data_IF_909094940448
#
_entry.id   IF_909094940448
#
_cell.length_a   1.000
_cell.length_b   1.000
_cell.length_c   1.000
_cell.angle_alpha   90.00
_cell.angle_beta   90.00
_cell.angle_gamma   90.00
#
_symmetry.space_group_name_H-M   'P 1'
#
loop_
_entity.id
_entity.type
_entity.pdbx_description
1 polymer ?
#
# COMPACT_ATOMS: atom_id res chain seq x y z
N UNK A 1 14.66 -40.54 55.60
CA UNK A 1 13.44 -40.63 54.94
C UNK A 1 14.18 -39.91 53.91
N UNK A 2 15.34 -39.84 53.25
CA UNK A 2 15.68 -39.62 51.70
C UNK A 2 14.65 -40.01 50.45
N UNK A 3 14.46 -39.54 48.96
CA UNK A 3 15.62 -38.70 48.63
C UNK A 3 14.99 -38.14 47.78
N UNK A 4 15.51 -36.89 46.96
CA UNK A 4 16.85 -36.39 46.38
C UNK A 4 16.71 -35.28 45.15
N UNK A 5 17.60 -34.37 45.69
CA UNK A 5 18.61 -34.41 44.44
C UNK A 5 18.22 -34.22 43.25
N UNK A 6 18.39 -32.97 42.28
CA UNK A 6 19.58 -32.88 41.97
C UNK A 6 19.44 -31.52 41.05
N UNK A 7 19.90 -30.09 41.58
CA UNK A 7 21.19 -29.56 40.57
C UNK A 7 21.45 -29.42 39.42
N UNK A 8 22.06 -28.83 38.58
CA UNK A 8 22.63 -27.65 38.91
C UNK A 8 22.95 -26.36 37.04
N UNK A 9 23.09 -25.58 37.56
CA UNK A 9 23.78 -24.95 36.17
C UNK A 9 23.82 -24.55 35.12
N UNK A 10 23.52 -23.51 33.97
CA UNK A 10 24.42 -22.63 33.64
C UNK A 10 25.59 -22.76 32.76
N UNK A 11 25.73 -22.27 31.46
CA UNK A 11 26.93 -21.38 30.59
C UNK A 11 26.47 -21.93 29.32
N UNK A 12 26.01 -20.59 28.77
CA UNK A 12 27.12 -19.94 28.11
C UNK A 12 27.95 -20.36 26.63
N UNK A 13 28.41 -20.38 25.39
CA UNK A 13 29.20 -20.02 24.71
C UNK A 13 28.48 -19.79 23.44
N UNK A 14 29.37 -18.43 22.75
CA UNK A 14 29.23 -18.16 21.20
C UNK A 14 29.93 -19.28 20.36
N UNK A 15 29.64 -19.20 18.81
CA UNK A 15 30.44 -19.44 18.31
C UNK A 15 29.52 -18.94 16.35
N UNK A 16 30.57 -17.94 16.19
CA UNK A 16 30.38 -18.07 14.68
C UNK A 16 30.27 -19.25 13.65
N UNK A 17 29.47 -18.69 12.50
CA UNK A 17 29.02 -19.57 11.20
C UNK A 17 27.78 -19.78 10.59
N UNK A 18 28.11 -18.55 9.40
CA UNK A 18 27.25 -18.69 8.22
C UNK A 18 27.32 -20.28 7.57
N UNK A 19 26.51 -21.10 8.07
CA UNK A 19 25.89 -22.38 7.56
C UNK A 19 24.54 -22.44 7.46
N UNK A 20 24.08 -22.24 5.90
CA UNK A 20 23.06 -22.38 5.77
C UNK A 20 22.02 -23.79 6.34
N UNK A 21 21.19 -23.10 7.29
CA UNK A 21 20.62 -23.91 7.66
C UNK A 21 19.63 -24.99 7.13
N UNK A 22 19.65 -25.79 6.62
CA UNK A 22 19.10 -26.86 5.59
C UNK A 22 17.42 -26.47 6.08
N UNK A 23 16.74 -25.85 4.53
CA UNK A 23 15.63 -25.44 4.69
C UNK A 23 14.57 -26.47 5.26
N UNK A 24 13.90 -25.82 5.82
CA UNK A 24 12.50 -26.60 6.83
C UNK A 24 12.11 -27.31 5.66
N UNK A 25 11.51 -28.93 5.96
CA UNK A 25 10.51 -29.45 5.37
C UNK A 25 9.03 -29.01 5.45
N UNK A 26 8.41 -29.04 4.21
CA UNK A 26 7.48 -28.37 4.55
C UNK A 26 6.18 -29.23 4.48
N UNK A 27 6.48 -30.26 5.82
CA UNK A 27 5.87 -31.35 6.32
C UNK A 27 5.82 -31.13 7.77
N UNK A 28 6.70 -30.36 8.08
CA UNK A 28 6.67 -30.10 9.50
C UNK A 28 6.22 -29.08 10.21
N UNK A 29 5.10 -28.75 11.13
CA UNK A 29 4.91 -27.48 11.76
C UNK A 29 5.89 -26.82 12.87
N UNK A 30 6.13 -25.24 12.29
CA UNK A 30 5.07 -24.58 11.38
C UNK A 30 4.86 -24.19 9.77
N UNK A 31 5.57 -25.11 9.47
CA UNK A 31 5.94 -24.94 8.00
C UNK A 31 5.34 -25.63 6.82
N UNK A 32 3.63 -26.40 7.14
CA UNK A 32 3.07 -26.81 6.66
C UNK A 32 2.83 -25.96 4.91
N UNK A 33 2.46 -26.70 3.97
CA UNK A 33 1.78 -26.10 2.78
C UNK A 33 0.62 -25.48 3.13
N UNK A 34 0.19 -24.59 2.48
CA UNK A 34 -1.20 -24.74 2.69
C UNK A 34 -2.32 -25.27 2.29
N UNK A 35 -3.50 -25.63 2.56
CA UNK A 35 -4.48 -26.84 1.92
C UNK A 35 -5.04 -26.46 0.79
N UNK A 36 -4.22 -25.66 0.01
CA UNK A 36 -5.06 -25.80 -1.55
C UNK A 36 -4.27 -27.30 -2.18
N UNK A 37 -5.47 -27.84 -3.15
CA UNK A 37 -5.68 -28.69 -3.63
C UNK A 37 -4.71 -29.08 -5.09
N UNK A 38 -4.77 -27.47 -5.67
CA UNK A 38 -2.97 -27.03 -6.73
C UNK A 38 -2.02 -26.87 -6.53
N UNK A 39 -1.49 -27.47 -4.93
CA UNK A 39 -0.66 -26.95 -4.32
C UNK A 39 0.24 -28.22 -3.64
N UNK A 40 1.62 -28.66 -3.94
CA UNK A 40 2.34 -29.77 -3.42
C UNK A 40 3.74 -29.37 -2.53
N UNK A 41 3.86 -30.27 -1.68
CA UNK A 41 5.56 -30.07 -1.00
C UNK A 41 6.41 -30.60 -2.15
N UNK A 42 7.08 -29.98 -2.72
CA UNK A 42 7.90 -30.27 -3.97
C UNK A 42 9.47 -30.87 -2.81
N UNK A 43 9.82 -31.84 -3.02
CA UNK A 43 11.23 -32.06 -2.36
C UNK A 43 12.23 -31.57 -3.38
N UNK A 44 13.00 -31.26 -2.28
CA UNK A 44 14.41 -30.16 -3.11
C UNK A 44 15.31 -31.42 -2.89
N UNK A 45 16.57 -31.71 -4.55
CA UNK A 45 16.80 -32.84 -4.29
C UNK A 45 18.44 -33.00 -3.73
N UNK A 46 18.80 -31.63 -3.74
CA UNK A 46 19.56 -30.89 -3.02
C UNK A 46 20.52 -30.85 -1.60
N UNK A 47 19.23 -30.14 -0.57
CA UNK A 47 19.59 -30.09 0.20
C UNK A 47 18.52 -30.69 1.16
N UNK A 48 17.44 -31.61 0.90
CA UNK A 48 16.47 -32.43 1.55
C UNK A 48 15.88 -31.80 1.93
N UNK A 49 15.21 -30.29 1.70
CA UNK A 49 14.12 -29.19 2.55
C UNK A 49 12.81 -29.70 1.17
N UNK A 50 12.09 -28.89 1.42
CA UNK A 50 10.74 -28.68 0.85
C UNK A 50 10.47 -27.19 0.27
N UNK A 51 9.60 -27.30 -0.67
CA UNK A 51 8.99 -26.33 -0.82
C UNK A 51 7.97 -25.90 -1.22
N UNK A 52 6.83 -25.27 -0.97
CA UNK A 52 5.42 -24.82 -1.21
C UNK A 52 5.34 -24.61 -3.12
N UNK A 53 5.25 -25.43 -3.72
CA UNK A 53 4.88 -25.01 -5.09
C UNK A 53 3.24 -25.14 -5.79
N UNK A 54 2.88 -24.81 -6.45
CA UNK A 54 1.74 -24.80 -7.72
C UNK A 54 2.20 -25.86 -8.34
N UNK A 55 0.80 -27.45 -8.46
CA UNK A 55 1.27 -28.25 -9.88
C UNK A 55 0.40 -27.98 -11.07
N UNK A 56 0.43 -27.09 -11.21
CA UNK A 56 -0.72 -26.72 -12.44
C UNK A 56 0.04 -26.66 -13.85
N UNK A 57 1.85 -26.98 -13.81
CA UNK A 57 2.73 -26.82 -14.64
C UNK A 57 2.97 -28.10 -15.13
N UNK A 58 2.74 -28.76 -15.94
CA UNK A 58 2.73 -29.90 -16.83
C UNK A 58 3.74 -30.21 -16.60
N UNK A 59 4.49 -31.71 -16.66
CA UNK A 59 5.96 -31.93 -16.39
C UNK A 59 5.96 -32.19 -17.81
N UNK A 60 5.80 -32.19 -18.69
CA UNK A 60 5.58 -32.12 -20.78
C UNK A 60 6.62 -30.42 -20.87
N UNK A 61 6.30 -29.15 -19.73
CA UNK A 61 6.72 -27.97 -20.00
C UNK A 61 7.97 -27.51 -19.32
N UNK A 62 8.58 -28.99 -18.25
CA UNK A 62 9.68 -28.71 -17.41
C UNK A 62 10.18 -29.16 -17.58
N UNK A 63 12.03 -28.89 -18.01
CA UNK A 63 12.99 -29.12 -18.24
C UNK A 63 13.50 -30.79 -16.93
N UNK A 64 13.75 -31.61 -17.51
CA UNK A 64 14.65 -32.86 -16.59
C UNK A 64 15.70 -32.06 -16.04
N UNK A 65 16.20 -32.53 -14.26
CA UNK A 65 17.29 -31.99 -13.53
C UNK A 65 18.70 -32.71 -14.24
N UNK A 66 19.51 -31.93 -14.16
CA UNK A 66 21.11 -33.03 -14.99
C UNK A 66 21.74 -32.74 -13.66
N UNK A 67 22.77 -33.69 -13.42
CA UNK A 67 23.83 -34.33 -13.07
C UNK A 67 23.55 -34.62 -11.63
N UNK A 68 23.08 -36.42 -12.24
CA UNK A 68 22.47 -37.35 -11.24
C UNK A 68 20.80 -36.29 -10.45
N UNK A 69 20.42 -35.75 -10.95
CA UNK A 69 19.10 -35.24 -10.73
C UNK A 69 19.56 -34.42 -9.75
N UNK A 70 20.42 -33.18 -9.98
CA UNK A 70 20.60 -32.25 -8.53
C UNK A 70 21.02 -30.86 -9.13
N UNK A 71 20.90 -30.59 -9.96
CA UNK A 71 21.27 -29.52 -10.70
C UNK A 71 20.31 -29.10 -11.85
N UNK A 72 20.15 -27.52 -12.16
CA UNK A 72 19.11 -27.38 -13.22
C UNK A 72 20.12 -26.51 -14.10
N UNK A 73 19.85 -26.33 -15.85
CA UNK A 73 20.71 -25.84 -16.56
C UNK A 73 20.04 -24.57 -16.62
N UNK A 74 18.55 -24.69 -16.64
CA UNK A 74 17.95 -23.37 -16.65
C UNK A 74 17.66 -22.32 -15.38
N UNK A 75 17.97 -21.09 -15.35
CA UNK A 75 18.41 -19.78 -14.85
C UNK A 75 17.08 -19.90 -13.49
N UNK A 76 17.16 -19.64 -12.81
CA UNK A 76 16.00 -19.17 -11.94
C UNK A 76 15.36 -20.25 -11.24
N UNK A 77 15.46 -21.66 -11.59
CA UNK A 77 14.98 -22.78 -11.44
C UNK A 77 15.85 -23.64 -10.55
N UNK A 78 14.73 -24.59 -9.66
CA UNK A 78 15.25 -25.28 -8.67
C UNK A 78 14.83 -26.86 -8.85
N UNK A 79 15.89 -27.72 -8.63
CA UNK A 79 15.68 -29.32 -9.15
C UNK A 79 14.79 -29.52 -8.14
N UNK A 80 13.42 -30.10 -8.24
CA UNK A 80 12.58 -30.64 -7.39
C UNK A 80 12.07 -31.81 -7.60
N UNK A 81 11.69 -32.88 -6.89
CA UNK A 81 10.71 -34.28 -7.09
C UNK A 81 9.31 -33.96 -6.99
N UNK A 82 8.63 -33.76 -8.23
CA UNK A 82 7.58 -33.06 -8.23
C UNK A 82 6.58 -34.86 -8.51
N UNK A 83 5.90 -35.17 -7.82
CA UNK A 83 4.98 -36.37 -7.39
C UNK A 83 3.70 -36.39 -8.76
N UNK A 84 4.26 -35.54 -9.26
CA UNK A 84 2.94 -35.91 -10.87
C UNK A 84 3.87 -36.16 -11.63
N UNK A 85 5.39 -36.13 -11.68
CA UNK A 85 6.40 -36.33 -12.80
C UNK A 85 7.20 -37.85 -12.31
N UNK A 86 7.40 -37.98 -13.68
CA UNK A 86 8.16 -39.38 -13.58
C UNK A 86 9.70 -39.12 -13.35
N UNK A 87 10.41 -38.08 -13.61
CA UNK A 87 11.94 -37.61 -12.87
C UNK A 87 11.68 -36.11 -12.08
N UNK A 88 12.85 -36.07 -11.72
CA UNK A 88 12.86 -34.86 -11.06
C UNK A 88 13.13 -33.69 -12.34
N UNK A 89 12.51 -32.45 -12.16
CA UNK A 89 12.22 -31.56 -12.99
C UNK A 89 12.70 -30.46 -11.88
N UNK A 90 13.50 -29.78 -13.29
CA UNK A 90 13.71 -28.19 -13.22
C UNK A 90 12.63 -27.31 -12.55
N UNK A 91 12.05 -26.90 -11.38
CA UNK A 91 11.15 -26.09 -11.39
C UNK A 91 11.33 -24.52 -10.96
N UNK A 92 10.30 -23.24 -11.64
CA UNK A 92 11.00 -21.61 -11.39
C UNK A 92 10.79 -21.54 -10.05
N UNK A 93 11.30 -21.12 -9.58
CA UNK A 93 12.07 -20.49 -8.27
C UNK A 93 10.63 -19.52 -7.86
N UNK A 94 10.32 -18.57 -8.95
CA UNK A 94 9.07 -18.04 -8.42
C UNK A 94 7.63 -18.41 -8.07
N UNK A 95 7.21 -19.85 -8.70
CA UNK A 95 6.24 -20.43 -8.55
C UNK A 95 6.26 -21.01 -7.19
N UNK A 96 7.18 -21.36 -6.71
CA UNK A 96 7.77 -21.59 -5.24
C UNK A 96 8.40 -21.10 -3.90
N UNK A 97 7.47 -20.81 -2.97
CA UNK A 97 8.23 -20.20 -1.90
C UNK A 97 7.85 -21.28 -0.58
N UNK A 98 9.15 -21.45 0.67
CA UNK A 98 9.34 -22.17 1.46
C UNK A 98 8.30 -22.57 2.61
N UNK A 99 7.33 -21.57 2.30
CA UNK A 99 6.07 -21.54 3.26
C UNK A 99 4.61 -21.45 2.86
N UNK A 100 4.28 -20.67 1.75
CA UNK A 100 3.27 -20.87 1.25
C UNK A 100 2.89 -20.62 -0.29
N UNK A 101 2.06 -21.16 -0.94
CA UNK A 101 1.76 -21.46 -1.94
C UNK A 101 1.65 -20.15 -2.46
N UNK A 102 1.92 -19.88 -4.09
CA UNK A 102 2.08 -18.55 -4.67
C UNK A 102 0.94 -18.17 -5.55
N UNK A 103 0.57 -16.78 -5.82
CA UNK A 103 -0.85 -16.87 -6.41
C UNK A 103 -0.68 -17.14 -8.00
N UNK A 104 -1.44 -18.15 -8.44
CA UNK A 104 -1.66 -18.29 -9.64
C UNK A 104 -2.14 -17.21 -10.46
N UNK A 105 -0.87 -16.79 -11.26
CA UNK A 105 -0.99 -16.15 -12.11
C UNK A 105 -2.08 -16.29 -13.34
N UNK A 106 -2.95 -16.05 -13.88
CA UNK A 106 -3.04 -16.57 -15.33
C UNK A 106 -2.82 -15.52 -16.05
N UNK A 107 -1.30 -16.47 -16.64
CA UNK A 107 -0.63 -15.41 -18.05
C UNK A 107 0.75 -16.90 -18.45
N UNK A 108 0.56 -17.82 -17.72
CA UNK A 108 1.78 -18.75 -17.88
C UNK A 108 1.64 -20.62 -18.83
N UNK A 109 1.02 -20.35 -19.68
CA UNK A 109 0.56 -21.91 -21.04
C UNK A 109 0.32 -20.54 -22.01
N UNK A 110 1.93 -20.47 -22.63
CA UNK A 110 1.76 -20.77 -24.36
C UNK A 110 2.97 -20.40 -24.45
N UNK A 111 3.62 -21.90 -25.65
CA UNK A 111 5.11 -21.75 -26.26
C UNK A 111 4.93 -21.12 -27.29
N UNK A 112 6.04 -20.05 -27.29
CA UNK A 112 7.06 -20.69 -28.74
C UNK A 112 8.69 -20.23 -28.02
N UNK A 113 9.67 -21.10 -28.48
CA UNK A 113 10.88 -21.15 -28.38
C UNK A 113 10.67 -20.70 -29.87
N UNK A 114 11.55 -19.79 -30.56
CA UNK A 114 12.32 -19.54 -31.53
C UNK A 114 13.65 -19.03 -31.30
N UNK A 115 14.59 -19.68 -32.01
CA UNK A 115 15.90 -19.53 -32.71
C UNK A 115 16.77 -18.79 -33.17
N UNK A 116 17.79 -18.50 -32.85
CA UNK A 116 19.00 -17.37 -33.25
C UNK A 116 19.38 -17.51 -35.05
N UNK A 117 18.67 -16.79 -35.31
CA UNK A 117 19.61 -16.20 -36.54
C UNK A 117 20.21 -15.12 -36.86
N UNK A 118 21.74 -14.95 -36.65
CA UNK A 118 22.55 -13.43 -36.77
C UNK A 118 22.27 -13.10 -38.22
N UNK A 119 21.91 -11.94 -38.45
CA UNK A 119 22.63 -10.47 -39.34
C UNK A 119 22.52 -9.51 -38.98
N UNK A 120 23.29 -8.39 -39.59
CA UNK A 120 23.58 -7.31 -39.11
C UNK A 120 23.11 -5.89 -39.81
N UNK A 121 22.94 -4.99 -39.69
CA UNK A 121 22.62 -3.58 -40.66
C UNK A 121 23.51 -2.94 -40.93
N UNK A 122 23.31 -2.88 -42.11
CA UNK A 122 24.69 -2.03 -42.91
C UNK A 122 24.02 -0.86 -42.99
N UNK A 123 24.86 0.27 -42.68
CA UNK A 123 24.35 1.76 -43.09
C UNK A 123 23.75 2.11 -44.46
N UNK A 124 23.05 3.00 -44.89
CA UNK A 124 23.13 3.70 -46.18
C UNK A 124 22.44 5.01 -45.34
N UNK A 125 22.75 6.17 -45.90
CA UNK A 125 22.44 7.86 -46.21
C UNK A 125 21.72 7.61 -47.61
N UNK A 126 20.09 8.24 -47.93
CA UNK A 126 20.34 9.41 -49.10
C UNK A 126 19.53 10.17 -48.93
N UNK A 127 19.86 11.44 -49.36
CA UNK A 127 19.09 12.65 -49.64
C UNK A 127 19.32 13.05 -50.85
N UNK A 128 17.88 13.78 -50.62
CA UNK A 128 17.77 14.65 -51.94
C UNK A 128 17.11 16.31 -51.38
N UNK A 129 18.27 16.70 -51.94
CA UNK A 129 17.76 18.14 -52.06
C UNK A 129 17.06 18.05 -53.68
N UNK A 130 16.03 19.71 -54.01
CA UNK A 130 15.96 20.49 -54.11
C UNK A 130 15.00 21.46 -54.67
N UNK A 131 14.78 22.55 -54.45
CA UNK A 131 14.31 24.01 -55.11
C UNK A 131 14.02 25.03 -54.68
N UNK A 132 14.50 26.11 -54.97
CA UNK A 132 14.33 27.58 -54.72
C UNK A 132 13.13 28.41 -55.21
N UNK A 133 12.17 29.08 -54.72
CA UNK A 133 12.48 30.80 -55.57
C UNK A 133 12.05 31.62 -54.30
N UNK A 134 12.35 33.04 -54.41
CA UNK A 134 12.75 34.03 -54.18
C UNK A 134 10.58 35.45 -53.79
N UNK A 135 11.47 35.98 -52.86
CA UNK A 135 9.86 36.83 -52.55
C UNK A 135 9.54 38.27 -52.98
N UNK A 136 8.27 38.71 -52.94
CA UNK A 136 7.84 39.95 -53.25
C UNK A 136 7.10 40.79 -51.71
N UNK A 137 6.98 42.29 -51.53
CA UNK A 137 6.72 42.87 -50.58
C UNK A 137 5.66 43.66 -50.57
N UNK A 138 5.16 43.76 -49.41
CA UNK A 138 4.33 44.54 -48.94
C UNK A 138 2.98 45.28 -49.15
N UNK A 139 2.05 45.15 -48.63
CA UNK A 139 1.00 45.96 -48.29
C UNK A 139 0.84 46.26 -47.07
N UNK A 140 0.48 47.27 -45.98
CA UNK A 140 0.44 47.96 -44.44
C UNK A 140 -1.21 48.01 -44.53
N UNK A 141 -2.20 47.09 -43.96
CA UNK A 141 -3.44 47.17 -43.38
C UNK A 141 -3.30 47.12 -42.23
N UNK A 142 -3.42 48.39 -41.19
CA UNK A 142 -3.86 48.69 -39.76
C UNK A 142 -5.22 48.08 -39.59
N UNK A 143 -5.40 46.94 -38.96
CA UNK A 143 -6.92 46.36 -38.53
C UNK A 143 -6.59 46.17 -36.90
N UNK A 144 -7.50 46.59 -36.07
CA UNK A 144 -7.37 46.27 -34.54
C UNK A 144 -7.42 44.72 -33.90
N UNK A 145 -6.42 44.66 -33.28
CA UNK A 145 -5.91 43.43 -32.40
C UNK A 145 -7.15 43.19 -31.25
N UNK A 146 -8.18 42.92 -31.28
CA UNK A 146 -8.77 42.15 -29.92
C UNK A 146 -7.91 40.97 -29.81
N UNK A 147 -7.72 40.65 -28.53
CA UNK A 147 -7.09 39.87 -27.93
C UNK A 147 -7.69 38.63 -28.00
N UNK A 148 -7.47 37.24 -28.58
CA UNK A 148 -8.31 36.40 -28.71
C UNK A 148 -8.37 35.77 -27.55
N UNK A 149 -9.68 35.41 -27.19
CA UNK A 149 -10.56 34.65 -26.07
C UNK A 149 -9.77 33.44 -25.65
N UNK A 150 -8.94 33.16 -24.84
CA UNK A 150 -8.27 31.43 -24.51
C UNK A 150 -9.67 30.88 -24.04
N UNK A 151 -10.11 30.40 -25.00
CA UNK A 151 -10.95 29.40 -25.19
C UNK A 151 -10.49 27.90 -23.93
N UNK A 152 -10.45 28.12 -22.28
CA UNK A 152 -10.14 26.86 -22.19
C UNK A 152 -10.58 25.73 -22.62
N UNK A 153 -10.16 25.10 -23.22
CA UNK A 153 -10.26 23.66 -24.13
C UNK A 153 -10.32 22.62 -22.34
N UNK A 154 -11.32 22.23 -21.58
CA UNK A 154 -11.72 21.39 -20.60
C UNK A 154 -10.92 20.04 -21.28
N UNK A 155 -10.18 19.69 -21.09
CA UNK A 155 -10.30 18.36 -21.49
C UNK A 155 -10.62 17.48 -21.31
N UNK A 156 -11.78 17.08 -21.16
CA UNK A 156 -12.68 15.91 -20.30
C UNK A 156 -11.19 14.79 -20.45
N UNK A 157 -11.09 14.27 -19.62
CA UNK A 157 -9.97 13.18 -19.00
C UNK A 157 -10.26 11.82 -19.40
N UNK A 158 -11.76 11.60 -19.65
CA UNK A 158 -12.91 10.51 -19.49
C UNK A 158 -13.09 9.97 -20.89
N UNK A 159 -12.93 11.25 -21.58
CA UNK A 159 -12.93 11.08 -23.27
C UNK A 159 -12.32 10.42 -24.23
N UNK A 160 -11.00 10.60 -23.94
CA UNK A 160 -10.43 9.56 -24.66
C UNK A 160 -9.74 9.01 -24.26
N UNK A 161 -10.34 7.49 -25.25
CA UNK A 161 -10.57 6.24 -25.13
C UNK A 161 -10.22 5.10 -24.28
N UNK A 162 -11.19 4.51 -22.92
CA UNK A 162 -10.67 2.77 -22.37
C UNK A 162 -9.76 3.05 -21.55
N UNK A 163 -9.38 3.97 -20.25
CA UNK A 163 -8.33 3.62 -19.47
C UNK A 163 -8.45 3.18 -18.24
N UNK A 164 -10.08 2.81 -17.87
CA UNK A 164 -10.58 1.89 -16.80
C UNK A 164 -11.22 0.39 -17.27
N UNK A 165 -9.89 -0.32 -17.07
CA UNK A 165 -10.36 -1.94 -17.22
C UNK A 165 -10.93 -2.49 -16.60
N UNK A 166 -11.42 -3.50 -16.51
CA UNK A 166 -12.18 -4.52 -16.00
C UNK A 166 -13.26 -4.10 -15.19
N UNK A 167 -14.29 -3.22 -16.52
CA UNK A 167 -15.37 -2.62 -16.39
C UNK A 167 -15.27 -1.03 -15.03
N UNK A 168 -14.13 -0.58 -14.81
CA UNK A 168 -13.87 0.62 -13.98
C UNK A 168 -14.64 1.46 -14.66
N UNK A 169 -14.85 2.18 -14.01
CA UNK A 169 -16.01 3.54 -14.06
C UNK A 169 -14.82 4.80 -14.13
N UNK A 170 -15.29 5.60 -15.28
CA UNK A 170 -14.00 6.34 -15.26
C UNK A 170 -14.66 7.64 -14.56
N UNK A 171 -13.50 8.75 -13.78
CA UNK A 171 -14.55 10.06 -13.14
C UNK A 171 -13.53 11.52 -13.18
N UNK A 172 -13.88 12.35 -14.08
CA UNK A 172 -12.92 13.01 -14.09
C UNK A 172 -12.87 13.81 -13.04
N UNK A 173 -10.81 14.49 -13.32
CA UNK A 173 -10.38 15.16 -11.95
C UNK A 173 -9.98 16.20 -12.37
N UNK A 174 -9.63 17.73 -12.37
CA UNK A 174 -8.99 18.39 -13.18
C UNK A 174 -8.86 18.20 -14.32
N UNK A 175 -7.89 18.69 -14.43
CA UNK A 175 -7.23 17.83 -16.26
C UNK A 175 -6.58 16.32 -16.54
N UNK A 176 -7.01 15.51 -15.21
CA UNK A 176 -7.15 14.21 -15.56
C UNK A 176 -8.17 13.37 -14.99
N UNK A 177 -7.81 11.98 -15.11
CA UNK A 177 -9.03 11.12 -14.46
C UNK A 177 -8.37 9.71 -13.15
N UNK A 178 -9.57 9.18 -13.04
CA UNK A 178 -9.42 8.42 -12.19
C UNK A 178 -10.51 7.26 -12.44
N UNK A 179 -10.19 6.15 -12.11
CA UNK A 179 -11.33 4.93 -12.34
C UNK A 179 -11.66 4.02 -11.19
N UNK A 180 -13.16 4.07 -11.18
CA UNK A 180 -14.06 3.40 -10.32
C UNK A 180 -13.73 1.71 -10.47
N UNK A 181 -13.15 1.10 -9.61
CA UNK A 181 -12.97 -0.69 -9.80
C UNK A 181 -13.34 -1.03 -9.47
N UNK A 182 -14.82 -2.30 -9.98
CA UNK A 182 -16.09 -2.66 -9.48
C UNK A 182 -15.06 -3.84 -8.64
N UNK A 183 -15.84 -4.33 -7.90
CA UNK A 183 -15.74 -5.27 -6.66
C UNK A 183 -14.13 -5.47 -6.76
N UNK A 184 -13.33 -6.60 -6.63
CA UNK A 184 -11.97 -7.01 -6.72
C UNK A 184 -10.94 -6.36 -7.58
N UNK A 185 -11.22 -5.27 -8.88
CA UNK A 185 -10.52 -4.80 -9.31
C UNK A 185 -9.68 -4.03 -8.55
N UNK A 186 -8.69 -3.44 -8.80
CA UNK A 186 -7.97 -2.09 -8.47
C UNK A 186 -6.86 -2.35 -9.25
N UNK A 187 -6.09 -0.55 -8.73
CA UNK A 187 -4.77 0.01 -9.70
C UNK A 187 -5.91 1.20 -10.55
N UNK A 188 -5.00 1.89 -10.84
CA UNK A 188 -5.21 3.58 -11.31
C UNK A 188 -6.16 2.99 -13.09
N UNK A 189 -5.63 2.35 -12.96
CA UNK A 189 -6.92 1.74 -14.06
C UNK A 189 -7.62 0.18 -13.92
N UNK A 190 -7.81 0.14 -13.19
CA UNK A 190 -8.31 -1.07 -12.42
C UNK A 190 -8.03 -2.56 -13.18
N UNK A 191 -6.62 -2.44 -13.57
CA UNK A 191 -5.82 -3.50 -14.29
C UNK A 191 -5.54 -5.27 -13.57
N UNK A 192 -5.64 -4.92 -12.18
CA UNK A 192 -5.45 -6.05 -11.07
C UNK A 192 -6.36 -6.59 -10.80
N UNK A 193 -6.30 -7.67 -10.13
CA UNK A 193 -7.83 -8.74 -9.26
C UNK A 193 -6.90 -8.90 -8.06
N UNK A 194 -7.50 -8.38 -6.91
CA UNK A 194 -7.43 -9.02 -5.61
C UNK A 194 -8.21 -10.14 -5.21
N UNK A 195 -7.51 -10.84 -4.23
CA UNK A 195 -8.56 -12.40 -3.84
C UNK A 195 -10.10 -11.78 -3.56
N UNK A 196 -10.65 -12.77 -3.91
CA UNK A 196 -12.00 -12.81 -4.21
C UNK A 196 -12.38 -12.92 -2.94
N UNK A 197 -12.37 -13.28 -1.51
CA UNK A 197 -12.85 -13.76 -0.34
C UNK A 197 -12.81 -12.58 1.02
N UNK A 198 -11.91 -12.24 0.51
CA UNK A 198 -11.31 -10.89 1.58
C UNK A 198 -11.93 -9.43 1.00
N UNK A 199 -12.48 -9.30 -0.41
CA UNK A 199 -13.50 -8.35 -0.76
C UNK A 199 -14.40 -8.10 -0.48
N UNK A 200 -15.21 -9.35 -0.30
CA UNK A 200 -16.58 -9.75 -0.66
C UNK A 200 -17.13 -9.12 0.50
N UNK A 201 -16.48 -9.23 2.16
CA UNK A 201 -16.84 -8.68 3.27
C UNK A 201 -16.87 -7.49 3.40
N UNK A 202 -15.82 -6.44 2.66
CA UNK A 202 -16.07 -5.48 2.44
C UNK A 202 -17.26 -4.60 1.63
N UNK A 203 -17.17 -5.64 0.55
CA UNK A 203 -18.84 -5.11 -0.39
C UNK A 203 -19.92 -5.41 0.48
N UNK A 204 -19.89 -6.22 1.47
CA UNK A 204 -20.90 -6.42 2.34
C UNK A 204 -20.93 -5.47 3.20
N UNK A 205 -19.91 -4.87 4.21
CA UNK A 205 -19.75 -3.79 4.97
C UNK A 205 -20.79 -2.60 4.08
N UNK A 206 -20.01 -2.65 3.00
CA UNK A 206 -20.08 -1.02 2.20
C UNK A 206 -21.58 -1.08 1.43
N UNK A 207 -22.22 -1.97 1.33
CA UNK A 207 -23.64 -2.43 0.76
C UNK A 207 -24.34 -2.56 1.58
N UNK A 208 -24.50 -3.19 2.75
CA UNK A 208 -25.27 -3.22 4.11
C UNK A 208 -25.24 -1.92 4.74
N UNK A 209 -24.23 -1.25 5.01
CA UNK A 209 -24.98 -0.33 5.84
C UNK A 209 -24.90 1.28 4.66
N UNK A 210 -25.70 1.65 4.12
CA UNK A 210 -25.90 2.85 2.72
C UNK A 210 -24.79 3.71 3.61
N UNK A 211 -23.44 3.51 3.47
CA UNK A 211 -22.44 4.76 3.60
C UNK A 211 -22.29 4.95 2.16
N UNK A 212 -21.67 6.02 1.86
CA UNK A 212 -20.66 6.74 0.68
C UNK A 212 -19.09 6.34 1.29
N UNK A 213 -18.97 5.33 0.24
CA UNK A 213 -17.72 4.97 0.16
C UNK A 213 -16.52 6.02 -0.11
N UNK A 214 -15.77 6.69 0.53
CA UNK A 214 -14.82 7.03 0.86
C UNK A 214 -13.12 6.97 -0.23
N UNK A 215 -12.99 6.94 -0.45
CA UNK A 215 -11.64 6.68 -1.68
C UNK A 215 -9.98 7.08 -1.37
N UNK A 216 -10.23 8.35 -0.68
CA UNK A 216 -8.87 9.00 -0.31
C UNK A 216 -8.43 8.17 0.29
N UNK A 217 -8.18 7.54 1.00
CA UNK A 217 -7.05 6.65 1.81
C UNK A 217 -6.33 5.42 0.20
N UNK A 218 -7.06 4.94 -0.67
CA UNK A 218 -6.93 4.65 -1.67
C UNK A 218 -5.99 5.05 -2.40
N UNK A 219 -6.63 6.20 -3.11
CA UNK A 219 -6.30 7.60 -3.90
C UNK A 219 -4.32 7.77 -3.16
N UNK A 220 -4.60 8.15 -2.51
CA UNK A 220 -3.17 8.56 -1.63
C UNK A 220 -2.46 7.55 -1.71
N UNK A 221 -2.66 6.21 -1.45
CA UNK A 221 -1.77 5.69 -1.06
C UNK A 221 -0.75 4.51 -2.32
N UNK A 222 -1.94 4.87 -3.33
CA UNK A 222 -2.02 4.47 -5.11
C UNK A 222 -0.74 5.21 -5.05
N UNK A 223 -1.08 6.81 -5.29
CA UNK A 223 -0.16 8.00 -5.93
C UNK A 223 1.03 7.91 -5.43
N UNK A 224 1.32 7.21 -4.02
CA UNK A 224 2.74 7.58 -3.14
C UNK A 224 3.64 6.15 -2.70
N UNK A 225 4.86 6.30 -3.33
CA UNK A 225 5.86 4.72 -3.07
C UNK A 225 6.13 4.51 -1.66
N UNK A 226 5.44 5.15 -0.10
CA UNK A 226 6.00 4.77 1.15
C UNK A 226 6.30 3.51 1.37
N UNK A 227 7.76 2.88 1.84
CA UNK A 227 7.81 1.60 3.26
C UNK A 227 8.41 1.98 3.80
N UNK A 228 7.91 1.15 4.66
CA UNK A 228 8.26 0.88 5.90
C UNK A 228 7.81 2.11 7.29
N UNK A 229 6.48 1.88 6.99
CA UNK A 229 5.29 2.39 7.68
C UNK A 229 5.07 2.04 8.59
N UNK A 230 4.33 3.16 9.83
CA UNK A 230 3.68 2.74 10.76
C UNK A 230 2.52 3.19 10.30
N UNK A 231 1.15 2.76 10.44
CA UNK A 231 -0.30 3.42 10.18
C UNK A 231 -0.77 3.88 11.30
N UNK A 232 -1.41 4.41 11.93
CA UNK A 232 -2.05 5.52 12.94
C UNK A 232 -3.45 5.50 12.24
N UNK A 233 -4.52 4.87 12.59
CA UNK A 233 -5.47 5.19 12.20
C UNK A 233 -6.71 5.16 13.01
N UNK A 234 -7.43 6.23 12.57
CA UNK A 234 -8.93 6.50 13.68
C UNK A 234 -9.76 5.59 12.64
N UNK A 235 -10.39 4.55 14.04
CA UNK A 235 -11.55 4.12 13.49
C UNK A 235 -12.85 4.12 14.32
N UNK A 236 -12.97 5.41 14.70
CA UNK A 236 -14.16 5.76 15.56
C UNK A 236 -15.21 5.89 14.95
N UNK A 237 -16.67 6.29 15.00
CA UNK A 237 -17.94 5.96 14.43
C UNK A 237 -18.36 6.90 12.73
N UNK A 238 -17.35 8.09 13.26
CA UNK A 238 -17.55 9.13 12.33
C UNK A 238 -16.97 8.58 11.08
N UNK A 239 -15.36 7.71 11.44
CA UNK A 239 -14.88 7.16 9.95
C UNK A 239 -15.10 6.07 9.59
N UNK A 240 -16.33 5.55 10.04
CA UNK A 240 -16.82 3.92 9.05
C UNK A 240 -16.49 4.20 7.93
N UNK A 241 -17.34 5.19 6.33
CA UNK A 241 -16.69 5.41 5.41
C UNK A 241 -15.42 4.99 5.42
N UNK A 242 -14.21 5.95 5.47
CA UNK A 242 -12.95 5.98 5.19
C UNK A 242 -11.86 4.38 6.21
N UNK A 243 -13.15 3.88 7.22
CA UNK A 243 -12.40 2.71 7.92
C UNK A 243 -12.89 1.42 6.81
N UNK A 244 -13.44 1.57 6.20
CA UNK A 244 -14.00 0.72 5.33
C UNK A 244 -12.94 0.61 3.49
N UNK A 245 -12.62 1.94 3.64
CA UNK A 245 -11.68 2.18 2.67
C UNK A 245 -10.05 1.71 3.19
N UNK A 246 -9.91 1.98 4.03
CA UNK A 246 -8.38 1.64 4.88
C UNK A 246 -8.74 0.14 4.79
N UNK A 247 -9.60 -0.60 5.47
CA UNK A 247 -9.78 -2.48 5.09
C UNK A 247 -9.66 -2.76 4.06
N UNK A 248 -10.20 -2.36 2.65
CA UNK A 248 -10.28 -2.33 1.43
C UNK A 248 -8.67 -2.41 0.78
N UNK A 249 -7.83 -1.29 1.44
CA UNK A 249 -6.51 -1.04 1.04
C UNK A 249 -5.87 -1.96 1.94
N UNK A 250 -6.03 -2.35 2.84
CA UNK A 250 -4.72 -3.08 3.51
C UNK A 250 -4.93 -4.79 3.04
N UNK A 251 -5.54 -5.09 2.66
CA UNK A 251 -6.23 -6.38 1.95
C UNK A 251 -5.65 -6.41 0.49
N UNK A 252 -5.59 -5.30 -0.13
CA UNK A 252 -4.89 -5.06 -1.50
C UNK A 252 -3.53 -4.97 -1.10
N UNK A 253 -3.19 -3.97 0.03
CA UNK A 253 -1.76 -3.07 -0.21
C UNK A 253 -0.94 -4.93 0.99
N UNK A 254 -1.21 -5.39 1.46
CA UNK A 254 -0.68 -6.80 1.58
C UNK A 254 -0.56 -7.74 0.85
N UNK A 255 -1.44 -7.64 -0.13
CA UNK A 255 -1.50 -8.68 -1.43
C UNK A 255 -0.04 -8.07 -2.25
N UNK A 256 0.09 -6.71 -2.52
CA UNK A 256 0.66 -6.34 -3.48
C UNK A 256 2.48 -5.90 -2.63
N UNK A 257 2.81 -5.40 -1.74
CA UNK A 257 4.20 -5.31 -1.18
C UNK A 257 4.87 -5.18 0.22
N UNK A 258 3.98 -5.41 0.90
CA UNK A 258 4.03 -5.85 2.68
C UNK A 258 4.82 -4.24 3.28
N UNK A 259 4.22 -3.32 2.39
CA UNK A 259 4.81 -1.90 3.31
C UNK A 259 4.86 -1.52 4.35
N UNK A 260 3.83 -1.72 5.03
CA UNK A 260 3.41 -1.57 6.54
C UNK A 260 3.74 -2.10 7.03
N UNK A 261 4.77 -2.06 8.32
CA UNK A 261 5.16 -3.03 9.52
C UNK A 261 4.11 -3.02 10.79
N UNK A 262 3.53 -1.89 10.93
CA UNK A 262 2.82 -2.40 12.07
C UNK A 262 1.60 -1.03 12.01
N UNK A 263 0.71 -1.25 12.64
CA UNK A 263 -0.66 -0.67 12.42
C UNK A 263 -1.07 -0.50 13.94
N UNK A 264 -1.37 0.95 14.29
CA UNK A 264 -2.58 1.19 15.08
C UNK A 264 -4.05 1.95 15.07
N UNK A 265 -4.63 1.11 15.55
CA UNK A 265 -6.40 1.27 15.64
C UNK A 265 -6.47 2.07 17.06
N UNK A 266 -7.36 3.31 16.78
CA UNK A 266 -7.79 3.94 17.99
C UNK A 266 -9.19 4.23 18.05
N UNK A 267 -9.83 4.16 19.18
CA UNK A 267 -11.34 4.69 19.18
C UNK A 267 -11.19 5.90 20.20
N UNK A 268 -10.53 6.49 20.41
CA UNK A 268 -10.56 7.60 21.77
C UNK A 268 -11.30 7.09 23.16
N UNK A 269 -10.47 6.19 23.12
CA UNK A 269 -10.69 5.55 24.99
C UNK A 269 -11.41 4.35 25.75
N UNK A 270 -11.98 3.60 24.38
CA UNK A 270 -12.69 2.67 24.72
C UNK A 270 -14.39 3.02 25.40
N UNK A 271 -15.20 3.66 24.69
CA UNK A 271 -16.48 4.42 25.22
C UNK A 271 -16.33 5.21 26.67
N UNK A 272 -14.77 5.16 27.13
CA UNK A 272 -14.75 5.76 28.61
C UNK A 272 -15.40 7.47 28.71
N UNK A 273 -16.04 7.55 29.27
CA UNK A 273 -17.00 8.82 29.53
C UNK A 273 -15.96 10.19 29.92
N UNK A 274 -16.40 11.37 28.70
CA UNK A 274 -15.55 12.75 28.37
C UNK A 274 -14.67 13.07 29.92
N UNK A 275 -15.67 12.89 31.02
CA UNK A 275 -14.78 13.64 32.49
C UNK A 275 -13.51 12.37 32.36
N UNK A 276 -13.21 11.08 31.94
CA UNK A 276 -11.83 10.63 32.46
C UNK A 276 -11.12 10.36 31.18
N UNK A 277 -11.54 10.75 30.13
CA UNK A 277 -10.63 11.42 28.95
C UNK A 277 -9.30 12.12 29.19
N UNK A 278 -8.38 11.58 30.35
CA UNK A 278 -7.33 12.43 30.38
C UNK A 278 -6.36 12.52 29.37
N UNK A 279 -5.68 13.22 28.61
CA UNK A 279 -4.69 13.59 27.69
C UNK A 279 -3.81 12.86 28.16
N UNK A 280 -3.15 12.15 27.43
CA UNK A 280 -1.76 11.55 27.50
C UNK A 280 -1.96 9.83 28.66
N UNK A 281 -3.45 9.86 28.51
CA UNK A 281 -3.80 8.32 29.17
C UNK A 281 -5.09 7.96 28.73
N UNK A 282 -5.43 8.68 27.89
CA UNK A 282 -6.98 8.40 27.32
C UNK A 282 -7.64 6.82 26.74
N UNK A 283 -6.37 5.98 26.34
CA UNK A 283 -6.59 4.77 26.10
C UNK A 283 -6.95 4.71 25.11
N UNK A 284 -7.99 3.19 24.83
CA UNK A 284 -8.38 3.00 23.31
C UNK A 284 -7.10 2.95 22.10
N UNK A 285 -5.96 2.45 22.68
CA UNK A 285 -4.66 2.47 21.46
C UNK A 285 -4.52 0.86 20.81
N UNK A 286 -5.00 0.41 19.85
CA UNK A 286 -4.50 -1.20 19.47
C UNK A 286 -3.66 -1.21 18.53
N UNK A 287 -2.72 -1.51 18.94
CA UNK A 287 -1.62 -1.82 17.91
C UNK A 287 -1.30 -3.82 17.80
N UNK A 288 -0.49 -3.51 17.02
CA UNK A 288 -0.91 -5.00 15.89
C UNK A 288 0.47 -5.07 14.99
N UNK A 289 1.57 -6.15 14.27
CA UNK A 289 2.32 -5.84 13.44
C UNK A 289 1.50 -6.59 12.47
N UNK A 290 2.19 -6.07 11.27
CA UNK A 290 1.06 -6.09 9.83
C UNK A 290 1.70 -7.55 9.15
N UNK A 291 2.01 -8.44 10.02
CA UNK A 291 2.44 -9.75 9.41
C UNK A 291 1.33 -10.60 9.19
N UNK A 292 -0.01 -10.50 9.70
CA UNK A 292 -0.74 -11.27 9.41
C UNK A 292 -2.02 -10.49 9.50
N UNK A 293 -2.71 -10.51 8.21
CA UNK A 293 -4.06 -9.32 8.04
C UNK A 293 -4.88 -9.91 8.68
N UNK A 294 -5.29 -10.85 9.14
CA UNK A 294 -6.15 -11.72 9.75
C UNK A 294 -6.13 -11.19 11.11
N UNK A 295 -5.59 -11.15 11.61
CA UNK A 295 -4.88 -10.64 13.27
C UNK A 295 -5.27 -8.84 12.99
N UNK A 296 -4.93 -8.66 12.20
CA UNK A 296 -4.96 -7.09 11.83
C UNK A 296 -5.73 -6.44 11.72
N UNK A 297 -7.17 -7.34 11.25
CA UNK A 297 -8.41 -6.41 10.70
C UNK A 297 -9.32 -7.29 12.11
N UNK A 298 -8.92 -8.37 13.00
CA UNK A 298 -9.76 -8.95 14.09
C UNK A 298 -9.20 -7.58 15.18
N UNK A 299 -7.74 -7.33 15.50
CA UNK A 299 -7.13 -6.12 16.08
C UNK A 299 -8.41 -4.68 15.44
N UNK A 300 -8.62 -4.39 14.66
CA UNK A 300 -9.25 -3.01 14.42
C UNK A 300 -10.78 -3.56 14.23
N UNK A 301 -11.24 -4.66 13.96
CA UNK A 301 -12.83 -4.80 14.40
C UNK A 301 -13.13 -4.56 16.09
N UNK A 302 -12.08 -4.85 16.81
CA UNK A 302 -11.97 -5.34 18.68
C UNK A 302 -11.92 -3.82 19.02
N UNK A 303 -11.21 -2.86 18.22
CA UNK A 303 -11.04 -1.32 18.31
C UNK A 303 -12.50 -0.86 18.04
N UNK A 304 -12.97 -1.01 16.56
CA UNK A 304 -14.20 0.15 16.84
C UNK A 304 -15.16 -1.11 17.65
N UNK A 305 -15.73 -2.20 18.21
CA UNK A 305 -16.50 -2.98 19.21
C UNK A 305 -16.13 -1.70 20.24
N UNK A 306 -15.04 -1.92 20.53
CA UNK A 306 -14.62 -1.03 22.16
C UNK A 306 -14.92 0.45 22.37
N UNK A 307 -14.76 0.81 21.16
CA UNK A 307 -15.58 1.99 21.15
C UNK A 307 -15.50 2.89 20.20
N UNK A 308 -16.68 3.83 20.20
CA UNK A 308 -16.71 4.98 19.21
C UNK A 308 -16.51 6.18 18.93
N UNK A 309 -15.61 7.13 19.64
CA UNK A 309 -15.61 8.57 19.82
C UNK A 309 -16.48 9.05 21.32
N UNK A 310 -17.76 8.75 21.20
CA UNK A 310 -18.23 9.37 22.31
C UNK A 310 -18.65 11.12 22.22
N UNK A 311 -17.43 11.49 22.25
CA UNK A 311 -17.12 13.22 22.11
C UNK A 311 -16.53 13.41 20.82
N UNK A 312 -16.45 14.83 20.14
CA UNK A 312 -16.11 15.13 18.85
C UNK A 312 -14.59 15.06 19.01
N UNK A 313 -14.11 15.43 20.00
CA UNK A 313 -12.49 15.33 20.10
C UNK A 313 -11.84 13.95 20.00
N UNK A 314 -10.78 13.62 19.50
CA UNK A 314 -10.36 12.41 19.48
C UNK A 314 -8.44 12.39 20.26
N UNK A 315 -8.10 11.18 20.19
CA UNK A 315 -6.47 10.81 20.82
C UNK A 315 -5.25 10.79 19.48
N UNK A 316 -5.61 11.19 19.02
CA UNK A 316 -4.57 11.44 17.75
C UNK A 316 -3.07 10.93 18.12
N UNK A 317 -2.71 12.23 19.20
CA UNK A 317 -1.17 12.37 19.33
C UNK A 317 -0.87 11.07 19.94
N UNK A 318 -1.80 10.92 21.45
CA UNK A 318 -1.34 9.20 22.08
C UNK A 318 -1.25 8.35 20.88
N UNK A 319 -2.50 8.08 20.20
CA UNK A 319 -2.61 6.45 19.03
C UNK A 319 -0.49 7.03 18.21
N UNK A 320 0.16 8.46 17.77
CA UNK A 320 0.99 8.76 17.21
C UNK A 320 2.15 8.48 17.68
N UNK A 321 2.44 8.78 19.29
CA UNK A 321 3.29 8.60 20.13
C UNK A 321 3.78 6.79 20.15
N UNK A 322 2.30 6.03 20.34
CA UNK A 322 2.36 4.67 21.05
C UNK A 322 3.21 3.80 19.22
N UNK A 323 2.49 4.18 18.02
CA UNK A 323 2.64 3.79 17.04
C UNK A 323 4.42 3.85 16.89
N UNK A 324 4.91 5.71 17.13
CA UNK A 324 6.43 5.67 16.95
C UNK A 324 7.50 4.51 17.91
N UNK A 325 6.63 4.35 18.92
CA UNK A 325 7.30 3.99 19.89
C UNK A 325 7.29 2.21 19.67
N UNK A 326 6.25 1.70 19.05
CA UNK A 326 6.20 0.54 18.27
C UNK A 326 6.92 -0.12 17.46
N UNK A 327 7.42 1.01 16.30
CA UNK A 327 8.28 1.21 15.46
C UNK A 327 9.05 1.93 15.33
N UNK A 328 10.13 1.60 15.77
CA UNK A 328 11.19 2.81 15.98
C UNK A 328 11.80 2.88 14.63
N UNK A 329 12.05 1.56 14.51
CA UNK A 329 12.46 1.62 12.38
C UNK A 329 11.58 1.64 11.33
N UNK A 330 10.32 2.04 11.89
CA UNK A 330 9.22 2.53 10.71
C UNK A 330 9.68 3.97 9.95
N UNK A 331 10.13 4.41 9.00
CA UNK A 331 10.53 5.37 8.38
C UNK A 331 9.16 6.56 8.43
N UNK A 332 7.97 5.89 7.70
CA UNK A 332 7.06 6.70 7.32
C UNK A 332 6.13 6.39 8.46
N UNK A 333 5.51 7.61 8.78
CA UNK A 333 3.93 7.49 10.35
C UNK A 333 3.14 7.87 8.81
N UNK A 334 2.23 7.61 8.74
CA UNK A 334 0.60 7.75 7.92
C UNK A 334 -0.39 7.65 9.28
N UNK A 335 -0.78 8.66 9.25
CA UNK A 335 -2.23 9.36 10.02
C UNK A 335 -3.05 9.40 9.49
N UNK A 336 -4.32 8.38 9.74
CA UNK A 336 -5.27 8.41 9.10
C UNK A 336 -6.39 8.67 9.92
N UNK A 337 -6.75 10.69 9.79
CA UNK A 337 -7.96 10.93 10.23
C UNK A 337 -9.21 11.75 10.19
N UNK A 338 -9.66 11.40 10.86
CA UNK A 338 -11.18 12.30 10.21
C UNK A 338 -11.05 13.96 10.31
N UNK A 339 -11.19 14.73 9.44
CA UNK A 339 -11.47 15.60 9.17
C UNK A 339 -12.61 16.75 10.20
N UNK A 340 -13.69 15.94 10.74
CA UNK A 340 -14.57 16.25 11.42
C UNK A 340 -14.26 16.06 13.02
N UNK A 341 -13.21 15.61 13.07
CA UNK A 341 -12.50 15.35 14.85
C UNK A 341 -11.76 16.65 14.77
N UNK A 342 -11.41 17.02 15.89
CA UNK A 342 -10.17 17.59 16.50
C UNK A 342 -9.50 17.16 17.20
N UNK A 343 -8.02 16.72 17.29
CA UNK A 343 -7.41 15.93 18.22
C UNK A 343 -7.28 16.84 19.77
N UNK A 344 -7.41 16.39 20.65
CA UNK A 344 -7.74 17.02 21.91
C UNK A 344 -6.50 16.72 22.84
N UNK A 345 -5.46 16.27 22.24
CA UNK A 345 -3.91 15.77 23.06
C UNK A 345 -2.99 16.62 22.28
N UNK A 346 -3.23 17.81 20.98
CA UNK A 346 -2.57 18.55 20.50
C UNK A 346 -1.50 18.85 21.60
N UNK A 347 -1.54 19.14 22.69
CA UNK A 347 -0.62 19.70 23.68
C UNK A 347 0.76 18.37 23.62
N UNK A 348 0.87 17.34 23.45
CA UNK A 348 1.47 16.28 23.25
C UNK A 348 2.22 16.54 22.01
N UNK A 349 1.80 17.05 20.91
CA UNK A 349 2.63 17.15 19.79
C UNK A 349 4.15 17.40 19.74
N UNK A 350 4.64 17.92 20.93
CA UNK A 350 5.90 18.46 21.14
C UNK A 350 6.57 17.14 21.03
N UNK A 351 6.16 16.18 21.58
CA UNK A 351 6.77 14.89 21.62
C UNK A 351 6.92 13.98 20.40
N UNK A 352 6.19 14.19 19.22
CA UNK A 352 6.23 13.73 18.21
C UNK A 352 7.61 13.70 17.24
N UNK A 353 8.38 13.04 17.20
CA UNK A 353 9.97 13.06 16.39
C UNK A 353 9.54 12.96 14.82
N UNK A 354 9.20 12.34 14.28
CA UNK A 354 8.79 12.33 13.14
C UNK A 354 7.87 12.39 12.27
N UNK A 355 8.20 12.87 10.99
CA UNK A 355 7.58 13.68 10.09
C UNK A 355 6.34 12.37 10.37
N UNK A 356 4.84 13.42 10.13
CA UNK A 356 3.64 12.67 9.91
C UNK A 356 2.97 12.83 8.34
N UNK A 357 2.36 11.99 7.98
CA UNK A 357 1.68 12.42 6.57
C UNK A 357 0.25 11.99 7.02
N UNK A 358 -0.55 13.11 7.26
CA UNK A 358 -2.08 12.91 7.39
C UNK A 358 -2.55 12.86 6.04
N UNK A 359 -3.11 11.71 6.21
CA UNK A 359 -4.59 11.41 5.46
C UNK A 359 -5.95 11.51 5.83
N UNK A 360 -6.20 12.56 5.08
CA UNK A 360 -7.23 13.19 5.69
C UNK A 360 -8.77 13.14 5.22
N UNK A 361 -9.54 11.87 5.65
CA UNK A 361 -10.88 11.42 5.59
C UNK A 361 -11.88 12.67 5.60
N UNK A 362 -13.16 12.23 4.95
CA UNK A 362 -14.16 13.45 5.19
C UNK A 362 -13.87 14.85 4.99
N UNK A 363 -13.36 15.35 4.80
CA UNK A 363 -12.70 17.07 3.89
C UNK A 363 -14.08 17.15 3.12
N UNK A 364 -14.53 17.00 2.30
CA UNK A 364 -15.72 17.25 1.56
C UNK A 364 -15.32 18.97 0.92
N UNK A 365 -16.79 19.74 0.99
CA UNK A 365 -16.81 20.91 1.20
C UNK A 365 -16.56 21.87 2.50
N UNK A 366 -15.99 21.10 3.71
CA UNK A 366 -15.27 21.20 4.76
C UNK A 366 -13.84 22.30 4.91
N UNK A 367 -14.12 23.02 5.27
CA UNK A 367 -12.55 23.56 5.28
C UNK A 367 -11.23 22.16 6.39
N UNK A 368 -10.12 21.97 5.78
CA UNK A 368 -9.13 21.04 6.17
C UNK A 368 -9.16 21.92 7.99
N UNK A 369 -8.76 20.58 8.59
CA UNK A 369 -8.96 20.84 9.91
C UNK A 369 -7.80 21.53 10.61
N UNK A 370 -7.36 22.46 10.80
CA UNK A 370 -6.13 23.10 11.37
C UNK A 370 -5.25 22.67 12.60
N UNK A 371 -5.73 21.87 13.01
CA UNK A 371 -4.88 20.99 13.80
C UNK A 371 -4.15 19.66 13.36
N UNK A 372 -5.27 18.75 11.92
CA UNK A 372 -4.59 18.49 11.71
C UNK A 372 -3.24 18.87 10.45
N UNK A 373 -3.28 20.08 9.88
CA UNK A 373 -2.41 21.08 9.52
C UNK A 373 -0.91 21.00 10.30
N UNK A 374 -1.25 21.37 11.56
CA UNK A 374 -0.38 21.74 12.52
C UNK A 374 0.50 20.32 13.15
N UNK A 375 0.03 18.80 12.90
CA UNK A 375 0.42 17.72 13.14
C UNK A 375 1.62 17.62 11.82
N UNK A 376 1.04 17.78 10.54
CA UNK A 376 1.90 17.72 9.29
C UNK A 376 2.83 18.89 9.46
N UNK A 377 2.59 20.21 9.55
CA UNK A 377 3.65 21.32 9.76
C UNK A 377 4.39 20.86 10.79
N UNK A 378 4.53 21.05 12.50
CA UNK A 378 4.87 20.75 13.08
C UNK A 378 5.86 19.65 12.94
N UNK A 379 5.54 18.75 12.52
CA UNK A 379 6.38 17.20 12.16
C UNK A 379 7.48 17.32 10.99
N UNK A 380 6.89 18.37 10.34
CA UNK A 380 7.96 18.49 8.99
C UNK A 380 7.61 17.29 8.19
N UNK A 381 5.95 16.87 8.14
CA UNK A 381 5.44 15.96 7.01
C UNK A 381 4.70 16.64 6.11
N UNK A 382 2.87 16.02 6.12
CA UNK A 382 2.61 17.03 4.99
C UNK A 382 0.76 15.98 5.25
N UNK A 383 0.20 16.87 4.23
CA UNK A 383 -1.22 16.26 4.17
C UNK A 383 -1.41 16.07 2.70
N UNK A 384 -2.48 15.11 3.09
CA UNK A 384 -2.98 14.06 2.17
C UNK A 384 -4.41 13.89 1.75
N UNK A 385 -5.03 14.24 0.49
CA UNK A 385 -6.39 14.19 0.57
C UNK A 385 -6.66 13.66 -0.63
N UNK A 386 -8.19 13.24 -0.97
CA UNK A 386 -8.76 12.83 -2.51
C UNK A 386 -7.29 13.39 -3.65
N UNK A 387 -7.49 14.64 -3.79
CA UNK A 387 -7.15 15.26 -4.95
C UNK A 387 -5.91 15.79 -4.79
N UNK A 388 -4.70 16.04 -4.00
CA UNK A 388 -3.67 16.49 -4.09
C UNK A 388 -2.70 15.83 -2.55
N UNK A 389 -1.60 16.24 -2.54
CA UNK A 389 -0.66 15.97 -1.73
C UNK A 389 0.26 17.35 -1.11
N UNK A 390 -0.36 17.84 -0.32
CA UNK A 390 0.31 19.41 0.46
C UNK A 390 1.73 18.84 0.71
N UNK A 391 2.53 19.30 0.17
CA UNK A 391 3.77 19.09 0.97
C UNK A 391 4.59 20.27 1.70
N UNK A 392 5.54 20.31 2.53
CA UNK A 392 6.43 21.42 2.81
C UNK A 392 5.31 22.62 3.37
N UNK A 393 4.96 22.52 4.20
CA UNK A 393 3.60 22.94 5.08
C UNK A 393 4.64 24.03 6.42
N UNK A 394 5.48 22.81 6.67
CA UNK A 394 6.66 23.94 7.63
C UNK A 394 7.39 24.80 7.16
N UNK A 395 7.40 24.98 5.81
CA UNK A 395 8.30 26.29 5.01
C UNK A 395 7.68 27.36 4.83
N UNK A 396 6.37 27.49 4.49
CA UNK A 396 5.49 28.65 4.53
C UNK A 396 6.27 29.68 5.80
N UNK A 397 6.54 30.45 5.12
CA UNK A 397 6.28 31.49 6.44
C UNK A 397 5.57 31.83 7.19
N UNK A 398 5.70 32.93 7.92
CA UNK A 398 4.78 33.11 9.40
C UNK A 398 4.66 34.18 8.61
N UNK A 399 3.28 34.64 8.53
CA UNK A 399 2.13 34.98 8.17
C UNK A 399 2.14 34.78 6.58
N UNK A 400 2.54 33.84 5.67
CA UNK A 400 2.25 32.73 4.63
C UNK A 400 1.79 32.25 4.94
N UNK A 401 0.84 32.52 3.52
CA UNK A 401 -0.68 32.07 3.54
C UNK A 401 -0.39 30.32 2.40
N UNK A 402 -1.63 29.63 2.24
CA UNK A 402 -1.58 28.43 1.45
C UNK A 402 -3.17 28.68 1.54
N UNK A 403 -4.05 27.93 0.25
CA UNK A 403 -5.00 27.62 -0.13
C UNK A 403 -5.35 26.45 -0.74
N UNK A 404 -5.97 25.73 -0.33
CA UNK A 404 -6.50 24.38 0.01
C UNK A 404 -7.94 24.27 -0.48
N UNK A 405 -7.88 23.82 -1.42
CA UNK A 405 -9.45 23.88 -2.44
C UNK A 405 -9.93 25.10 -2.24
N UNK A 406 -11.03 25.84 -1.84
CA UNK A 406 -11.30 26.84 -1.83
C UNK A 406 -11.01 28.04 -0.86
N UNK A 407 -10.58 27.16 0.03
CA UNK A 407 -10.35 27.61 1.79
C UNK A 407 -8.66 28.02 1.84
N UNK A 408 -8.28 29.66 2.16
CA UNK A 408 -7.17 29.81 2.72
C UNK A 408 -6.92 29.97 3.93
N UNK A 409 -5.46 29.67 4.39
CA UNK A 409 -4.99 29.29 5.52
C UNK A 409 -3.81 30.56 6.08
N UNK A 410 -3.31 30.73 6.87
CA UNK A 410 -1.83 31.45 7.16
C UNK A 410 -1.66 30.81 8.44
N UNK A 411 -0.67 30.63 8.37
CA UNK A 411 0.89 30.32 9.55
C UNK A 411 0.99 31.12 10.20
N UNK A 412 0.66 31.00 11.25
CA UNK A 412 0.90 32.03 12.62
C UNK A 412 2.01 31.30 13.38
N UNK A 413 2.61 32.05 14.62
CA UNK A 413 3.68 31.74 15.42
C UNK A 413 3.24 30.29 16.28
N UNK A 414 1.87 29.77 15.99
CA UNK A 414 1.15 29.15 16.67
C UNK A 414 0.38 28.15 16.28
N UNK A 415 0.50 28.22 14.81
CA UNK A 415 0.09 26.94 13.76
C UNK A 415 -0.97 27.76 12.98
N UNK A 416 -1.58 27.05 11.98
CA UNK A 416 -2.23 27.23 11.21
C UNK A 416 -3.58 28.00 11.27
N UNK A 417 -4.17 28.43 10.87
CA UNK A 417 -5.69 29.27 11.10
C UNK A 417 -6.20 29.55 9.73
N UNK A 418 -7.66 29.24 9.46
CA UNK A 418 -8.48 29.75 8.58
C UNK A 418 -8.98 31.17 8.16
N UNK A 419 -8.63 31.82 7.37
CA UNK A 419 -8.20 32.86 7.37
C UNK A 419 -9.69 33.19 6.20
#
# INVERSE_FOLDING_TARGET
>A
IRPGLNAYTSSSSSSSGCGCCPLPKCDVKPFSCSSNIDCECLQMTVTGGGMCANVVISCSALTQCETDNKTCSVPNTICVNNTRCDVPVCYPIELATPQMCPPLTSGHISTSLSTTTTEKPTTTVEIHTTTTEKPTTTEIHTTTTESPRTTTITINACSNGTRCLNNGTCQPSGNSFFCLCPGSYYGSNCQNVGSSTSVSLVDEIINGSNITYERTVENVLNRNNWTNIVAVVDVTGSMLPCAAAVYKWMILAYERVNKIKYYVFFNDGDDKPQANKTIGSTGGLYGIDAFNMNTVLNTMKTAMKNGNGGDIPENDIEALLYGIKKCPNCLNIIHIADNQATPRDMILLKNVTKPVKVIVCQLSRNALNTNLMNIASNTGGSIHTLEQDILNLSHIPINGTITIGTRTYRRTITGYVLI
#
